data_IF_183153085513
#
_entry.id   IF_183153085513
#
_cell.length_a   1.000
_cell.length_b   1.000
_cell.length_c   1.000
_cell.angle_alpha   90.00
_cell.angle_beta   90.00
_cell.angle_gamma   90.00
#
_symmetry.space_group_name_H-M   'P 1'
#
loop_
_entity.id
_entity.type
_entity.pdbx_description
1 polymer ?
#
# COMPACT_ATOMS: atom_id res chain seq x y z
N UNK A 1 6.69 -5.88 -0.42
CA UNK A 1 6.97 -7.04 -0.48
C UNK A 1 7.39 -7.12 1.17
N UNK A 2 8.40 -6.53 0.76
CA UNK A 2 9.55 -6.43 2.28
C UNK A 2 8.65 -5.65 3.64
N UNK A 3 7.79 -4.73 3.59
CA UNK A 3 7.19 -4.12 4.61
C UNK A 3 6.24 -4.89 4.64
N UNK A 4 5.73 -5.65 3.91
CA UNK A 4 4.60 -6.37 4.20
C UNK A 4 5.00 -7.53 5.43
N UNK A 5 5.87 -8.63 4.66
CA UNK A 5 6.83 -9.38 5.38
C UNK A 5 7.67 -8.57 7.11
N UNK A 6 7.87 -7.66 6.59
CA UNK A 6 7.90 -7.40 8.49
C UNK A 6 7.12 -7.14 8.92
N UNK A 7 5.93 -6.54 8.39
CA UNK A 7 4.64 -6.79 9.25
C UNK A 7 4.30 -7.63 10.06
N UNK A 8 4.47 -8.82 8.91
CA UNK A 8 3.74 -10.20 9.27
C UNK A 8 4.66 -11.08 10.18
N UNK A 9 5.87 -10.53 10.15
CA UNK A 9 6.76 -11.05 11.42
C UNK A 9 6.35 -10.25 12.69
N UNK A 10 5.77 -9.48 12.86
CA UNK A 10 5.25 -9.06 14.15
C UNK A 10 5.95 -7.38 14.51
N UNK A 11 6.54 -6.53 13.18
CA UNK A 11 6.98 -5.32 13.24
C UNK A 11 5.56 -4.22 12.86
N UNK A 12 5.66 -2.93 13.32
CA UNK A 12 5.10 -2.02 12.50
C UNK A 12 5.62 -0.97 11.58
N UNK A 13 5.85 -1.39 10.41
CA UNK A 13 6.45 -0.80 9.25
C UNK A 13 5.99 0.15 9.00
N UNK A 14 6.03 1.52 8.60
CA UNK A 14 5.44 2.57 7.80
C UNK A 14 6.22 2.44 6.08
N UNK A 15 5.99 1.92 5.64
CA UNK A 15 6.34 1.83 4.09
C UNK A 15 6.29 3.36 3.20
N UNK A 16 7.54 3.78 2.73
CA UNK A 16 7.40 5.13 1.84
C UNK A 16 6.87 4.55 0.23
N UNK A 17 5.88 5.37 -0.16
CA UNK A 17 6.53 4.95 -1.65
C UNK A 17 6.21 6.82 -2.32
N UNK A 18 7.57 7.04 -3.04
CA UNK A 18 7.67 8.62 -3.16
C UNK A 18 6.80 9.18 -4.02
N UNK A 19 5.77 8.62 -5.23
CA UNK A 19 5.05 8.76 -5.61
C UNK A 19 4.01 8.11 -5.77
N UNK A 20 2.29 8.39 -5.50
CA UNK A 20 1.10 7.68 -5.56
C UNK A 20 1.26 7.09 -7.25
N UNK A 21 1.49 7.35 -8.42
CA UNK A 21 1.49 6.57 -9.03
C UNK A 21 2.89 5.47 -9.15
N UNK A 22 3.70 5.30 -8.45
CA UNK A 22 4.40 4.21 -8.03
C UNK A 22 3.54 3.00 -7.47
N UNK A 23 3.03 3.38 -6.78
CA UNK A 23 2.11 2.35 -6.40
C UNK A 23 1.63 1.13 -7.11
N UNK A 24 1.31 1.82 -8.27
CA UNK A 24 1.18 0.63 -9.48
C UNK A 24 2.08 -0.99 -9.94
N UNK A 25 3.27 -0.07 -9.42
CA UNK A 25 4.51 -1.13 -8.83
C UNK A 25 4.32 -2.44 -7.96
N UNK A 26 3.90 -1.56 -6.96
CA UNK A 26 3.86 -2.73 -5.78
C UNK A 26 2.65 -2.82 -5.16
N UNK A 27 1.41 -2.75 -6.26
CA UNK A 27 -0.15 -3.31 -6.21
C UNK A 27 -0.65 -4.17 -5.70
N UNK A 28 -0.26 -5.73 -6.22
CA UNK A 28 0.08 -6.87 -5.57
C UNK A 28 0.31 -7.11 -4.42
N UNK A 29 1.24 -6.44 -3.97
CA UNK A 29 1.57 -6.58 -2.62
C UNK A 29 1.22 -6.51 -1.38
N UNK A 30 0.64 -4.88 -1.74
CA UNK A 30 -0.89 -4.53 -0.60
C UNK A 30 -2.38 -4.92 -0.82
N UNK A 31 -2.92 -4.69 -2.68
CA UNK A 31 -3.94 -5.60 -2.28
C UNK A 31 -4.34 -7.24 -2.36
N UNK A 32 -3.26 -7.73 -2.63
CA UNK A 32 -3.22 -9.19 -2.67
C UNK A 32 -2.65 -10.01 -1.37
N UNK A 33 -1.73 -9.02 -0.67
CA UNK A 33 -0.81 -9.50 0.42
C UNK A 33 -1.70 -8.90 1.62
N UNK A 34 -1.27 -7.98 1.77
CA UNK A 34 -1.20 -6.61 2.75
C UNK A 34 -3.03 -6.38 3.31
N UNK A 35 -3.65 -6.15 2.28
CA UNK A 35 -5.18 -6.55 2.45
C UNK A 35 -5.85 -7.86 2.90
N UNK A 36 -5.37 -8.44 2.53
CA UNK A 36 -5.99 -10.43 2.28
C UNK A 36 -5.59 -11.06 3.42
N UNK A 37 -4.12 -11.36 3.80
CA UNK A 37 -3.70 -12.08 4.46
C UNK A 37 -4.80 -12.15 5.86
N UNK A 38 -4.65 -11.65 6.34
CA UNK A 38 -5.32 -11.48 7.64
C UNK A 38 -6.81 -12.27 7.20
N UNK A 39 -7.29 -12.20 6.72
CA UNK A 39 -8.60 -13.15 6.30
C UNK A 39 -8.43 -14.49 5.54
N UNK A 40 -7.62 -14.59 5.16
CA UNK A 40 -7.45 -15.83 3.95
C UNK A 40 -6.83 -16.84 5.56
N UNK A 41 -5.95 -16.05 7.07
CA UNK A 41 -5.63 -17.00 7.60
C UNK A 41 -6.38 -17.09 8.61
N UNK A 42 -7.61 -16.87 8.35
CA UNK A 42 -8.94 -16.88 9.71
C UNK A 42 -8.64 -15.81 10.63
N UNK A 43 -7.74 -14.87 10.80
CA UNK A 43 -8.06 -13.30 11.70
C UNK A 43 -6.02 -13.63 12.28
N UNK A 44 -5.57 -15.19 11.76
CA UNK A 44 -4.34 -15.15 12.90
C UNK A 44 -3.13 -14.50 12.39
N UNK A 45 -2.83 -13.83 11.28
CA UNK A 45 -1.72 -13.02 10.88
C UNK A 45 -2.21 -11.90 10.72
N UNK A 46 -2.42 -10.72 11.25
CA UNK A 46 -2.06 -9.39 11.18
C UNK A 46 -1.42 -8.67 10.25
N UNK A 47 -1.49 -7.75 9.74
CA UNK A 47 -0.82 -6.91 8.73
C UNK A 47 -0.33 -5.20 8.95
N UNK A 48 -0.12 -5.19 10.25
CA UNK A 48 0.08 -3.98 10.41
C UNK A 48 0.37 -3.03 10.52
N UNK A 49 0.54 -2.56 9.11
CA UNK A 49 1.50 -1.82 8.06
C UNK A 49 0.55 -0.20 7.80
N UNK A 50 1.78 0.89 8.32
CA UNK A 50 1.25 1.79 7.16
C UNK A 50 1.93 2.13 6.17
N UNK A 51 1.30 2.97 4.98
CA UNK A 51 1.94 3.25 3.45
C UNK A 51 1.45 4.25 3.40
N UNK A 52 2.89 5.52 3.27
CA UNK A 52 2.67 7.12 2.88
C UNK A 52 3.10 7.41 1.91
N UNK A 53 2.43 7.94 1.07
CA UNK A 53 2.53 8.35 -0.43
C UNK A 53 2.65 9.53 -0.50
N UNK A 54 2.95 10.22 -1.29
CA UNK A 54 2.73 11.73 -1.98
C UNK A 54 1.55 11.78 -3.16
N UNK A 55 0.69 12.64 -3.24
CA UNK A 55 -0.14 12.99 -4.16
C UNK A 55 -0.45 14.13 -4.73
N UNK A 56 -0.78 14.18 -6.26
CA UNK A 56 -1.70 15.37 -6.74
C UNK A 56 -0.70 16.47 -7.38
N UNK A 57 -0.96 17.60 -7.85
CA UNK A 57 -0.18 18.19 -8.94
C UNK A 57 0.62 19.46 -7.73
N UNK A 58 0.63 19.03 -6.77
CA UNK A 58 1.36 20.50 -5.59
C UNK A 58 3.07 21.12 -6.46
N UNK A 59 3.64 19.67 -7.07
CA UNK A 59 4.64 20.24 -7.64
C UNK A 59 5.20 19.98 -9.33
N UNK A 60 3.88 19.52 -9.73
CA UNK A 60 4.23 19.77 -11.04
C UNK A 60 4.86 18.77 -12.19
N UNK A 61 4.77 17.20 -11.52
CA UNK A 61 5.76 16.60 -12.07
C UNK A 61 4.93 15.67 -13.34
N UNK A 62 4.08 16.41 -13.77
CA UNK A 62 3.33 15.70 -15.07
C UNK A 62 2.36 14.88 -14.91
N UNK A 63 1.62 14.44 -15.58
CA UNK A 63 0.46 12.89 -15.60
C UNK A 63 1.06 11.71 -15.44
N UNK A 64 2.55 11.59 -15.07
CA UNK A 64 2.58 10.45 -15.20
C UNK A 64 2.86 10.06 -13.53
N UNK A 65 3.24 11.47 -12.64
CA UNK A 65 3.97 11.66 -11.56
C UNK A 65 2.79 12.05 -10.25
N UNK A 66 1.27 12.91 -10.80
CA UNK A 66 0.39 13.58 -10.30
C UNK A 66 -1.17 13.10 -10.33
N UNK A 67 -0.97 11.99 -10.70
CA UNK A 67 -2.25 11.35 -9.92
C UNK A 67 -2.87 11.05 -8.83
N UNK A 68 -4.38 10.95 -8.40
CA UNK A 68 -4.21 10.63 -7.02
C UNK A 68 -5.50 9.62 -7.11
N UNK A 69 -4.94 8.27 -6.56
CA UNK A 69 -5.18 7.21 -7.27
C UNK A 69 -6.10 6.67 -5.80
N UNK A 70 -6.60 6.93 -4.72
CA UNK A 70 -7.06 6.75 -3.45
C UNK A 70 -8.27 6.10 -3.94
N UNK A 71 -9.15 6.24 -4.91
CA UNK A 71 -10.05 5.46 -4.81
C UNK A 71 -9.85 3.91 -5.39
N UNK A 72 -8.60 3.43 -5.87
CA UNK A 72 -8.17 2.28 -6.12
C UNK A 72 -8.07 1.06 -4.62
N UNK A 73 -7.74 1.89 -3.45
CA UNK A 73 -7.93 1.90 -2.43
C UNK A 73 -8.88 1.53 -1.61
N UNK A 74 -9.90 2.28 -2.24
CA UNK A 74 -11.57 2.47 -1.48
C UNK A 74 -12.50 1.44 -1.95
N UNK A 75 -11.48 0.93 -3.14
CA UNK A 75 -12.48 -0.83 -3.71
C UNK A 75 -11.79 -1.41 -2.83
N UNK A 76 -10.68 -1.67 -2.46
CA UNK A 76 -10.69 -2.96 -1.83
C UNK A 76 -10.84 -3.04 -0.26
N UNK A 77 -11.17 -4.11 0.12
CA UNK A 77 -11.69 -4.90 1.21
C UNK A 77 -10.14 -5.52 1.65
N UNK A 78 -10.39 -4.93 3.20
CA UNK A 78 -9.18 -4.99 4.12
C UNK A 78 -8.27 -4.11 5.04
#
# INVERSE_FOLDING_TARGET
GAAVGAALAGQRPIAEIMLMNFVGVCMDQIVNHAAKLRFMSGGQTPCPIVIRTTTGVGVGFGGQHSDMLEAWFAHVAG
#
